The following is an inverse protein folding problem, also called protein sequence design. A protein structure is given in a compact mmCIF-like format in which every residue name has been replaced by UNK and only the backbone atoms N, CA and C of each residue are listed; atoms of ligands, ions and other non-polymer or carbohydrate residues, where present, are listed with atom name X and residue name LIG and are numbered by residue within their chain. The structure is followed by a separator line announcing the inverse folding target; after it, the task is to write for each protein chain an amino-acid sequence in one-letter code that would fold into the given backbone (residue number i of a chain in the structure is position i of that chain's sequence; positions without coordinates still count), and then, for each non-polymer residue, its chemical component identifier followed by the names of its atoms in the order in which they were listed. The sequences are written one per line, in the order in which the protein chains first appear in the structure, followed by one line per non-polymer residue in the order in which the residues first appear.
data_IF_711246676463
#
_entry.id   IF_711246676463
#
_cell.length_a   1.000
_cell.length_b   1.000
_cell.length_c   1.000
_cell.angle_alpha   90.00
_cell.angle_beta   90.00
_cell.angle_gamma   90.00
#
_symmetry.space_group_name_H-M   'P 1'
#
loop_
_entity.id
_entity.type
_entity.pdbx_description
1 polymer ?
#
# COMPACT_ATOMS: atom_id res chain seq x y z
N UNK A 1 6.03 -9.18 -26.76
CA UNK A 1 5.28 -8.21 -27.42
C UNK A 1 3.84 -8.60 -26.40
N UNK A 2 3.37 -7.69 -26.14
CA UNK A 2 2.46 -8.12 -25.38
C UNK A 2 1.34 -7.30 -25.06
N UNK A 3 -0.35 -7.46 -24.55
CA UNK A 3 -1.60 -6.75 -25.02
C UNK A 3 -1.50 -5.24 -24.78
N UNK A 4 -0.38 -4.14 -24.40
CA UNK A 4 -0.42 -2.76 -23.97
C UNK A 4 0.69 -2.35 -25.39
N UNK A 5 1.89 -3.23 -25.61
CA UNK A 5 2.27 -3.09 -26.99
C UNK A 5 1.57 -3.01 -28.20
N UNK A 6 0.91 -3.98 -28.18
CA UNK A 6 -0.07 -4.48 -29.57
C UNK A 6 -1.21 -3.03 -29.60
N UNK A 7 -1.51 -2.82 -28.53
CA UNK A 7 -2.10 -1.77 -28.24
C UNK A 7 -1.92 -0.27 -28.80
N UNK A 8 -0.73 -0.37 -29.10
CA UNK A 8 0.32 0.85 -29.63
C UNK A 8 0.49 1.94 -28.02
N UNK A 9 0.26 0.96 -27.15
CA UNK A 9 1.00 1.76 -26.10
C UNK A 9 2.32 1.62 -25.56
N UNK A 10 3.29 2.57 -25.11
CA UNK A 10 4.77 1.66 -24.35
C UNK A 10 5.02 0.61 -23.62
N UNK A 11 6.34 0.00 -24.14
CA UNK A 11 6.47 -1.27 -23.00
C UNK A 11 7.44 -0.52 -22.18
N UNK A 12 7.39 -1.21 -20.55
CA UNK A 12 7.78 -0.45 -19.71
C UNK A 12 8.62 -1.16 -18.85
N UNK A 13 10.04 -0.75 -18.33
CA UNK A 13 10.30 -1.46 -17.44
C UNK A 13 10.59 -0.38 -15.82
N UNK A 14 9.97 -1.82 -15.07
CA UNK A 14 9.20 -1.08 -13.67
C UNK A 14 10.48 -1.40 -12.44
N UNK A 15 11.02 -0.38 -12.56
CA UNK A 15 13.02 -0.06 -11.42
C UNK A 15 12.30 0.65 -10.36
N UNK A 16 11.33 1.49 -10.33
CA UNK A 16 10.54 2.00 -9.18
C UNK A 16 9.87 1.93 -7.86
N UNK A 17 9.42 0.39 -7.97
CA UNK A 17 8.50 0.25 -6.96
C UNK A 17 7.40 0.08 -6.96
N UNK A 18 6.39 -0.65 -6.40
CA UNK A 18 5.31 -0.76 -6.70
C UNK A 18 4.02 0.23 -6.49
N UNK A 19 4.44 0.91 -8.01
CA UNK A 19 3.65 2.58 -8.40
C UNK A 19 2.25 2.15 -8.38
N UNK A 20 1.12 2.88 -8.10
CA UNK A 20 0.08 3.14 -8.50
C UNK A 20 -0.08 3.43 -10.19
N UNK A 21 0.57 4.76 -10.40
CA UNK A 21 0.63 5.24 -11.82
C UNK A 21 1.60 4.02 -12.81
N UNK A 22 2.01 2.45 -12.01
CA UNK A 22 2.25 1.89 -13.41
C UNK A 22 1.65 0.53 -12.82
N UNK A 23 0.39 0.31 -12.26
CA UNK A 23 -0.34 -0.87 -12.48
C UNK A 23 -0.11 -1.42 -11.32
N UNK A 24 0.98 -0.71 -10.44
CA UNK A 24 1.35 -2.03 -9.09
C UNK A 24 2.26 -2.72 -9.11
N UNK A 25 1.62 -4.03 -9.43
CA UNK A 25 2.58 -4.99 -9.71
C UNK A 25 1.57 -6.30 -10.65
N UNK A 26 2.49 -7.08 -11.76
CA UNK A 26 2.24 -8.03 -11.85
C UNK A 26 1.73 -9.42 -11.44
N UNK A 27 0.57 -9.53 -11.59
CA UNK A 27 0.23 -10.77 -10.83
C UNK A 27 0.55 -12.38 -11.49
N UNK A 28 0.99 -13.35 -10.95
CA UNK A 28 1.67 -14.64 -11.06
C UNK A 28 -0.29 -15.71 -11.90
N UNK A 29 0.83 -16.19 -12.83
CA UNK A 29 0.13 -17.06 -13.65
C UNK A 29 -1.36 -17.88 -12.81
N UNK A 30 -1.03 -18.44 -11.54
CA UNK A 30 -2.16 -19.02 -11.13
C UNK A 30 -2.94 -18.22 -10.71
N UNK A 31 -2.36 -16.40 -10.25
CA UNK A 31 -3.91 -15.93 -10.04
C UNK A 31 -4.39 -15.41 -11.14
N UNK A 32 -3.86 -15.13 -12.53
CA UNK A 32 -4.60 -14.98 -13.53
C UNK A 32 -5.46 -16.24 -14.45
N UNK A 33 -4.86 -17.14 -13.90
CA UNK A 33 -6.15 -18.43 -13.97
C UNK A 33 -7.17 -18.13 -13.30
N UNK A 34 -7.14 -18.08 -11.78
CA UNK A 34 -8.36 -17.45 -10.73
C UNK A 34 -9.14 -16.75 -10.90
N UNK A 35 -8.55 -15.26 -11.47
CA UNK A 35 -9.45 -14.28 -12.43
C UNK A 35 -9.92 -14.71 -13.28
N UNK A 36 -9.82 -15.52 -14.35
CA UNK A 36 -10.46 -15.56 -15.81
C UNK A 36 -11.37 -16.74 -15.11
N UNK A 37 -10.94 -17.60 -14.23
CA UNK A 37 -11.92 -18.59 -14.14
C UNK A 37 -13.82 -18.22 -13.19
N UNK A 38 -13.05 -17.25 -12.15
CA UNK A 38 -14.17 -16.48 -11.33
C UNK A 38 -15.38 -15.90 -11.92
N UNK A 39 -14.43 -14.58 -13.09
CA UNK A 39 -14.97 -13.67 -14.26
C UNK A 39 -16.21 -14.51 -14.69
N UNK A 40 -15.66 -15.90 -15.53
CA UNK A 40 -16.61 -16.36 -16.36
C UNK A 40 -17.71 -17.39 -14.98
N UNK A 41 -17.60 -17.10 -14.32
CA UNK A 41 -19.02 -18.13 -13.58
C UNK A 41 -19.57 -17.11 -12.44
N UNK A 42 -20.99 -17.60 -12.56
CA UNK A 42 -21.66 -16.61 -11.16
C UNK A 42 -21.54 -17.30 -9.63
N UNK A 43 -21.52 -16.14 -8.58
CA UNK A 43 -22.01 -16.75 -7.21
C UNK A 43 -22.75 -15.59 -6.74
N UNK A 44 -23.10 -16.19 -5.48
CA UNK A 44 -23.82 -14.97 -4.74
C UNK A 44 -22.79 -13.96 -4.01
N UNK A 45 -23.05 -12.58 -4.39
CA UNK A 45 -21.87 -11.46 -3.55
C UNK A 45 -21.50 -11.71 -2.48
N UNK A 46 -22.90 -11.86 -1.77
CA UNK A 46 -23.06 -12.20 0.04
C UNK A 46 -22.02 -13.04 0.47
N UNK A 47 -22.22 -14.02 -0.19
CA UNK A 47 -22.07 -15.27 0.82
C UNK A 47 -20.47 -15.32 0.00
N UNK A 48 -20.05 -15.28 -1.65
CA UNK A 48 -18.46 -15.20 -1.81
C UNK A 48 -18.00 -14.08 -0.72
N UNK A 49 -18.19 -12.73 -0.08
CA UNK A 49 -17.47 -11.56 0.42
C UNK A 49 -17.28 -12.34 1.91
N UNK A 50 -18.48 -12.84 2.15
CA UNK A 50 -18.19 -13.47 4.14
C UNK A 50 -17.64 -14.50 4.20
N UNK A 51 -17.66 -15.44 3.23
CA UNK A 51 -16.36 -16.64 2.65
C UNK A 51 -14.72 -16.05 2.80
N UNK A 52 -14.51 -14.94 1.88
CA UNK A 52 -13.40 -14.37 1.21
C UNK A 52 -13.02 -13.87 2.81
N UNK A 53 -13.70 -13.22 3.59
CA UNK A 53 -13.23 -12.82 4.61
C UNK A 53 -12.68 -13.76 5.69
N UNK A 54 -13.81 -14.65 5.76
CA UNK A 54 -13.48 -15.84 7.04
C UNK A 54 -11.84 -16.32 6.63
N UNK A 55 -11.79 -16.72 5.35
CA UNK A 55 -10.77 -17.51 4.13
C UNK A 55 -9.27 -16.58 4.98
N UNK A 56 -9.26 -15.43 4.29
CA UNK A 56 -8.20 -14.42 4.75
C UNK A 56 -7.85 -14.70 6.43
N UNK A 57 -9.36 -14.34 6.90
CA UNK A 57 -9.14 -14.58 8.88
C UNK A 57 -7.99 -16.22 9.17
N UNK A 58 -8.23 -17.09 8.22
CA UNK A 58 -7.76 -18.48 8.69
C UNK A 58 -5.85 -18.24 7.95
N UNK A 59 -5.95 -17.36 6.91
CA UNK A 59 -4.67 -17.41 6.57
C UNK A 59 -3.93 -16.40 7.26
N UNK A 60 -4.20 -15.40 8.16
CA UNK A 60 -3.08 -14.56 8.23
C UNK A 60 -3.51 -14.38 10.03
N UNK A 61 -4.34 -15.12 10.70
CA UNK A 61 -4.47 -15.16 11.74
C UNK A 61 -4.83 -14.04 12.57
N UNK A 62 -6.18 -13.90 12.14
CA UNK A 62 -7.44 -12.61 12.59
C UNK A 62 -8.75 -13.11 12.69
N UNK A 63 -9.91 -12.82 13.06
CA UNK A 63 -11.31 -13.40 13.97
C UNK A 63 -11.51 -13.25 11.96
N UNK A 64 -11.68 -12.18 11.12
CA UNK A 64 -12.76 -11.78 9.92
C UNK A 64 -11.65 -11.08 9.35
N UNK A 65 -12.00 -10.76 7.89
CA UNK A 65 -11.66 -9.88 7.29
C UNK A 65 -13.02 -8.78 6.47
N UNK A 66 -12.35 -8.05 5.94
CA UNK A 66 -13.57 -7.90 4.89
C UNK A 66 -12.52 -7.30 3.89
N UNK A 67 -12.47 -7.95 2.44
CA UNK A 67 -12.05 -7.49 1.15
C UNK A 67 -12.56 -6.27 0.57
N UNK A 68 -12.16 -5.61 -0.23
CA UNK A 68 -11.78 -4.22 -0.23
C UNK A 68 -11.38 -3.94 -1.67
N UNK A 69 -11.99 -3.00 -2.74
CA UNK A 69 -11.39 -2.55 -3.82
C UNK A 69 -9.85 -2.12 -4.16
N UNK A 70 -9.53 -1.75 -3.29
CA UNK A 70 -8.08 -1.14 -2.75
C UNK A 70 -7.80 -0.85 -0.91
N UNK A 71 -6.83 -0.57 -0.10
CA UNK A 71 -6.59 -0.25 0.84
C UNK A 71 -7.11 0.88 1.36
N UNK A 72 -6.81 1.94 0.24
CA UNK A 72 -7.79 3.18 0.42
C UNK A 72 -9.24 3.26 0.53
N UNK A 73 -10.21 2.70 -0.11
CA UNK A 73 -11.55 1.79 0.14
C UNK A 73 -11.27 1.31 1.31
N UNK A 74 -10.27 0.77 1.69
CA UNK A 74 -10.71 -0.22 3.27
C UNK A 74 -10.68 0.64 4.26
N UNK A 75 -9.35 2.19 4.51
CA UNK A 75 -9.98 3.07 5.58
C UNK A 75 -11.25 3.75 5.49
N UNK A 76 -11.57 3.96 4.37
CA UNK A 76 -12.96 5.22 4.56
C UNK A 76 -14.08 4.15 4.48
N UNK A 77 -14.12 2.56 4.62
CA UNK A 77 -15.25 1.70 4.99
C UNK A 77 -14.76 1.33 6.04
N UNK A 78 -13.46 1.44 7.22
CA UNK A 78 -13.48 1.23 8.35
C UNK A 78 -13.76 2.21 9.02
N UNK A 79 -13.77 3.56 9.01
CA UNK A 79 -14.21 4.75 9.19
C UNK A 79 -15.84 4.99 9.15
N UNK A 80 -16.59 4.75 8.16
CA UNK A 80 -17.72 4.47 8.02
C UNK A 80 -18.97 3.23 8.68
N UNK A 81 -17.73 2.06 8.87
CA UNK A 81 -18.61 1.46 9.96
C UNK A 81 -18.37 1.50 11.20
N UNK A 82 -17.46 2.72 11.65
CA UNK A 82 -17.54 3.02 13.28
C UNK A 82 -18.24 3.64 13.26
N UNK A 83 -19.03 4.58 12.71
CA UNK A 83 -19.88 5.41 12.55
C UNK A 83 -21.29 4.90 12.44
N UNK A 84 -21.53 4.10 11.56
CA UNK A 84 -22.78 3.05 10.98
C UNK A 84 -23.21 1.98 12.32
N UNK A 85 -22.04 1.09 12.52
CA UNK A 85 -22.43 0.29 13.36
C UNK A 85 -23.27 -0.90 12.65
N UNK A 86 -24.03 -1.49 13.10
CA UNK A 86 -24.72 -2.44 12.66
C UNK A 86 -26.07 -2.07 11.99
N UNK A 87 -26.50 -0.23 11.99
CA UNK A 87 -27.49 0.04 11.56
C UNK A 87 -27.61 0.28 10.04
N UNK A 88 -28.56 -0.63 9.59
CA UNK A 88 -28.50 -0.35 8.19
C UNK A 88 -29.58 0.99 7.69
N UNK A 89 -29.50 1.64 7.98
CA UNK A 89 -30.91 2.77 7.84
C UNK A 89 -29.42 3.69 8.03
N UNK A 90 -28.88 4.16 9.04
CA UNK A 90 -27.61 4.55 8.94
C UNK A 90 -26.68 4.61 7.81
N UNK A 91 -26.91 3.26 7.36
CA UNK A 91 -25.91 2.89 5.80
C UNK A 91 -26.24 3.40 4.88
N UNK A 92 -27.89 2.86 4.77
CA UNK A 92 -28.31 3.86 3.33
C UNK A 92 -28.66 5.51 3.58
N UNK A 93 -28.91 5.59 4.47
CA UNK A 93 -28.85 7.59 4.74
C UNK A 93 -27.75 8.14 5.34
N UNK A 94 -26.77 7.47 4.18
CA UNK A 94 -25.01 8.19 5.22
C UNK A 94 -24.70 9.55 4.81
N UNK A 95 -24.46 10.12 4.40
CA UNK A 95 -24.89 11.59 3.98
C UNK A 95 -25.70 12.77 5.19
N UNK A 96 -27.07 11.43 5.71
CA UNK A 96 -27.37 12.37 6.85
C UNK A 96 -26.97 11.95 8.25
N UNK A 97 -26.30 10.51 8.30
CA UNK A 97 -26.09 10.35 9.62
C UNK A 97 -24.77 10.83 9.72
N UNK A 98 -24.06 10.88 8.79
CA UNK A 98 -22.90 11.99 9.25
C UNK A 98 -22.94 13.22 9.59
N UNK A 99 -24.16 14.27 9.37
CA UNK A 99 -24.44 15.56 9.60
C UNK A 99 -24.51 15.34 11.06
N UNK A 100 -25.58 14.44 11.22
CA UNK A 100 -25.99 14.28 12.75
C UNK A 100 -25.29 13.38 13.55
N UNK A 101 -24.16 12.89 13.27
CA UNK A 101 -23.27 12.09 14.29
C UNK A 101 -22.36 13.02 14.76
N UNK A 102 -22.16 12.96 15.98
CA UNK A 102 -20.80 14.11 16.53
C UNK A 102 -20.02 13.17 16.71
N UNK A 103 -19.92 11.48 17.14
CA UNK A 103 -19.07 10.84 17.75
C UNK A 103 -18.27 10.27 16.11
N UNK A 104 -17.49 11.10 15.70
CA UNK A 104 -16.83 11.04 14.53
C UNK A 104 -15.37 11.29 13.71
N UNK A 105 -14.85 11.83 14.96
CA UNK A 105 -13.48 12.24 15.26
C UNK A 105 -12.41 11.25 15.15
N UNK A 106 -11.61 10.97 14.11
CA UNK A 106 -10.65 10.28 13.67
C UNK A 106 -9.11 10.78 14.25
N UNK A 107 -8.84 10.63 15.46
CA UNK A 107 -7.01 11.24 15.65
C UNK A 107 -6.01 10.48 14.69
N UNK A 108 -5.30 11.86 14.11
CA UNK A 108 -4.16 11.29 13.42
C UNK A 108 -2.88 12.34 13.66
N UNK A 109 -1.44 11.22 13.65
CA UNK A 109 -0.57 11.92 13.59
C UNK A 109 -0.15 13.00 12.78
N UNK A 110 -0.11 14.45 12.79
CA UNK A 110 0.42 15.32 11.43
C UNK A 110 1.87 14.45 10.50
N UNK A 111 2.34 14.05 11.30
CA UNK A 111 3.32 13.50 10.35
C UNK A 111 3.15 12.64 9.52
N UNK A 112 1.83 11.82 9.93
CA UNK A 112 0.87 10.69 8.91
C UNK A 112 0.34 11.25 7.76
N UNK A 113 -0.55 12.44 8.20
CA UNK A 113 -0.80 13.04 6.58
C UNK A 113 -0.38 13.45 5.80
N UNK A 114 -0.28 12.31 5.16
CA UNK A 114 1.02 11.81 3.81
C UNK A 114 -0.19 11.84 2.68
N UNK A 115 0.38 12.06 1.70
CA UNK A 115 -0.15 12.07 0.22
C UNK A 115 1.09 10.41 -0.53
N UNK A 116 -0.12 9.60 -0.80
CA UNK A 116 0.67 8.38 -1.46
C UNK A 116 -0.28 8.32 -2.87
N UNK A 117 -0.52 9.20 -3.69
CA UNK A 117 -1.03 9.28 -4.64
C UNK A 117 -2.17 9.72 -4.66
N UNK A 118 -3.33 9.97 -3.30
CA UNK A 118 -4.40 10.29 -2.59
C UNK A 118 -4.02 10.84 -1.43
N UNK A 119 -4.15 12.11 -0.62
CA UNK A 119 -4.20 12.41 0.59
C UNK A 119 -5.01 11.61 1.45
N UNK A 120 -4.26 11.21 2.33
CA UNK A 120 -4.74 10.37 3.48
C UNK A 120 -5.78 10.50 4.70
N UNK A 121 -6.40 11.87 4.87
CA UNK A 121 -7.45 12.83 5.23
C UNK A 121 -8.54 12.60 4.40
N UNK A 122 -8.47 12.81 3.32
CA UNK A 122 -9.19 12.79 1.64
C UNK A 122 -10.57 10.94 2.68
N UNK A 123 -9.39 9.94 2.25
CA UNK A 123 -9.96 8.17 2.81
C UNK A 123 -10.84 8.94 3.91
N UNK A 124 -9.73 9.12 5.12
CA UNK A 124 -11.00 9.15 6.27
C UNK A 124 -12.06 10.00 6.36
N UNK A 125 -12.17 11.15 5.32
CA UNK A 125 -13.30 11.78 5.63
C UNK A 125 -14.25 11.46 4.41
N UNK A 126 -13.99 10.55 3.39
CA UNK A 126 -14.72 9.87 2.63
C UNK A 126 -15.62 8.43 3.00
N UNK A 127 -14.58 8.23 4.65
CA UNK A 127 -15.69 7.55 5.56
C UNK A 127 -16.66 8.13 6.30
N UNK A 128 -17.01 9.90 6.49
CA UNK A 128 -17.45 10.01 7.38
C UNK A 128 -16.66 10.87 8.27
N UNK A 129 -15.31 10.48 8.48
CA UNK A 129 -14.61 11.04 9.55
C UNK A 129 -14.21 12.63 9.80
N UNK A 130 -14.23 13.16 10.63
CA UNK A 130 -13.48 14.18 10.90
C UNK A 130 -12.27 14.23 11.63
N UNK A 131 -11.11 14.37 10.21
CA UNK A 131 -9.87 14.22 10.95
C UNK A 131 -9.25 15.14 11.93
N UNK A 132 -8.34 15.04 13.28
CA UNK A 132 -7.83 15.73 14.36
C UNK A 132 -6.78 15.34 14.16
N UNK A 133 -5.76 16.30 13.50
CA UNK A 133 -4.14 16.00 13.14
C UNK A 133 -3.82 16.55 15.07
N UNK A 134 -2.87 15.72 15.05
CA UNK A 134 -1.82 16.21 16.44
C UNK A 134 -0.70 15.98 16.29
N UNK A 135 0.20 15.80 17.31
CA UNK A 135 1.98 16.59 17.28
C UNK A 135 2.33 17.42 16.14
N UNK A 136 3.60 17.27 15.69
CA UNK A 136 3.66 18.05 14.62
C UNK A 136 4.64 17.56 12.99
N UNK A 137 4.91 17.61 12.56
CA UNK A 137 5.33 17.42 11.17
C UNK A 137 6.49 16.62 10.97
N UNK A 138 7.13 17.05 11.97
CA UNK A 138 8.62 16.80 12.55
C UNK A 138 8.98 15.39 13.92
N UNK A 139 7.76 15.60 14.64
CA UNK A 139 7.91 14.71 15.82
C UNK A 139 6.32 14.15 16.84
N UNK A 140 5.95 13.66 17.12
CA UNK A 140 4.99 13.26 17.97
C UNK A 140 5.25 12.22 19.22
N UNK A 141 4.07 12.60 20.19
CA UNK A 141 4.81 12.17 21.43
C UNK A 141 3.00 11.27 21.62
N UNK A 142 3.21 10.17 22.96
CA UNK A 142 1.37 9.51 23.19
C UNK A 142 0.44 10.74 24.06
N UNK A 143 1.23 11.74 24.70
CA UNK A 143 0.65 12.75 25.13
C UNK A 143 -0.18 13.02 24.35
N UNK A 144 0.40 13.54 22.78
CA UNK A 144 -0.87 14.25 21.72
C UNK A 144 -1.64 13.94 21.83
N UNK A 145 -1.66 12.28 21.39
CA UNK A 145 -3.13 11.75 20.97
C UNK A 145 -3.80 11.70 22.43
N UNK A 146 -3.52 11.15 23.65
CA UNK A 146 -4.05 10.90 24.42
C UNK A 146 -4.99 12.11 25.11
N UNK A 147 -4.29 13.46 24.89
CA UNK A 147 -4.84 14.68 25.22
C UNK A 147 -6.15 15.08 24.17
N UNK A 148 -6.02 14.58 23.13
CA UNK A 148 -6.87 14.94 21.95
C UNK A 148 -8.32 14.22 22.07
N UNK A 149 -7.92 12.92 22.98
CA UNK A 149 -9.31 11.88 22.85
C UNK A 149 -10.44 12.90 23.83
N UNK A 150 -11.87 12.71 23.32
CA UNK A 150 -12.71 13.00 23.81
C UNK A 150 -14.14 12.82 23.25
N UNK A 151 -15.64 12.52 24.00
CA UNK A 151 -16.72 12.21 23.41
C UNK A 151 -16.64 11.93 21.83
N UNK A 152 -16.37 12.49 21.30
CA UNK A 152 -16.49 12.68 19.96
C UNK A 152 -15.58 11.68 19.00
N UNK A 153 -14.55 11.65 20.17
CA UNK A 153 -13.46 10.35 18.63
C UNK A 153 -14.14 9.38 18.77
N UNK A 154 -13.72 8.35 17.58
CA UNK A 154 -14.67 7.42 17.22
C UNK A 154 -13.49 6.65 16.76
N UNK A 155 -11.94 6.84 16.49
CA UNK A 155 -11.06 6.08 15.99
C UNK A 155 -9.42 6.30 16.49
N UNK A 156 -8.93 6.40 16.59
CA UNK A 156 -7.02 6.71 16.41
C UNK A 156 -6.80 5.57 15.02
N UNK A 157 -6.60 6.66 14.15
CA UNK A 157 -5.19 6.10 12.79
C UNK A 157 -3.97 6.55 12.69
N UNK A 158 -3.10 5.17 12.40
CA UNK A 158 -2.03 5.24 12.52
C UNK A 158 -1.57 4.96 10.67
N UNK A 159 -0.80 5.32 10.28
CA UNK A 159 0.34 4.97 9.20
C UNK A 159 1.37 4.55 9.28
N UNK A 160 1.45 3.06 8.59
CA UNK A 160 3.02 2.68 8.85
C UNK A 160 3.17 2.45 7.04
N UNK A 161 4.33 3.51 6.88
CA UNK A 161 4.36 3.74 5.08
C UNK A 161 5.45 4.70 5.17
N UNK A 162 6.49 4.59 4.54
CA UNK A 162 8.17 5.02 4.28
C UNK A 162 7.56 6.21 3.51
N UNK A 163 6.18 6.75 3.33
CA UNK A 163 6.00 8.21 3.07
C UNK A 163 5.67 9.23 4.54
N UNK A 164 5.42 8.30 5.46
CA UNK A 164 5.76 9.16 6.60
C UNK A 164 6.98 9.24 7.51
N UNK A 165 7.24 10.63 8.41
CA UNK A 165 8.08 10.94 9.07
C UNK A 165 8.18 9.82 9.98
N UNK A 166 9.57 9.04 9.96
CA UNK A 166 9.94 8.19 10.52
C UNK A 166 10.95 8.66 12.53
N UNK A 167 11.28 9.54 11.64
CA UNK A 167 12.14 10.30 13.35
C UNK A 167 11.48 10.73 13.94
N UNK A 168 11.50 10.60 15.63
CA UNK A 168 10.55 11.39 16.69
C UNK A 168 9.07 11.27 16.55
N UNK A 169 8.86 10.11 15.99
CA UNK A 169 7.59 9.77 16.12
C UNK A 169 6.85 8.78 16.94
N UNK A 170 5.99 8.77 17.64
CA UNK A 170 5.44 7.69 18.39
C UNK A 170 5.13 6.07 17.61
N UNK A 171 5.85 4.85 18.24
CA UNK A 171 5.60 3.46 17.58
C UNK A 171 4.40 3.20 17.29
N UNK A 172 4.11 2.46 16.63
CA UNK A 172 2.51 1.56 16.30
C UNK A 172 1.97 1.17 17.35
N UNK A 173 2.87 0.30 18.13
CA UNK A 173 2.56 -0.66 18.82
C UNK A 173 2.48 0.19 20.16
N UNK A 174 2.58 1.13 20.88
CA UNK A 174 2.80 2.64 21.61
C UNK A 174 1.44 2.80 21.21
N UNK A 175 1.09 3.42 20.05
CA UNK A 175 -0.24 3.62 19.70
C UNK A 175 -1.87 2.50 19.88
N UNK A 176 -1.18 1.41 19.69
CA UNK A 176 -1.86 0.65 19.35
C UNK A 176 -2.81 -0.18 21.16
N UNK A 177 -1.85 0.23 21.98
CA UNK A 177 -1.65 0.20 23.23
C UNK A 177 -2.70 1.16 24.18
N UNK A 178 -2.12 1.87 24.39
CA UNK A 178 -3.02 3.18 24.11
C UNK A 178 -4.50 3.31 23.85
N UNK A 179 -4.61 2.85 22.79
CA UNK A 179 -5.96 3.13 21.70
C UNK A 179 -6.66 2.51 22.61
N UNK A 180 -6.42 0.32 22.80
CA UNK A 180 -6.53 0.04 24.29
C UNK A 180 -7.80 -0.24 25.17
N UNK A 181 -6.22 0.87 25.81
CA UNK A 181 -6.28 1.24 27.52
C UNK A 181 -7.49 2.45 26.99
N UNK A 182 -7.91 3.24 26.46
CA UNK A 182 -8.74 4.22 26.09
C UNK A 182 -10.35 3.67 25.55
N UNK A 183 -10.24 2.54 25.04
CA UNK A 183 -11.26 1.50 24.96
C UNK A 183 -11.70 2.36 23.30
N UNK A 184 -10.59 2.72 22.85
CA UNK A 184 -11.18 3.75 21.45
C UNK A 184 -10.63 2.86 20.08
N UNK A 185 -11.13 2.57 18.96
CA UNK A 185 -10.92 2.21 17.76
C UNK A 185 -9.60 2.02 17.65
N UNK A 186 -8.91 1.69 17.29
CA UNK A 186 -7.27 1.19 16.63
C UNK A 186 -7.25 0.74 14.80
N UNK A 187 -7.24 2.05 14.04
CA UNK A 187 -6.86 1.92 12.49
C UNK A 187 -5.83 1.79 12.26
N UNK A 188 -5.14 0.95 11.75
CA UNK A 188 -3.61 0.44 11.08
C UNK A 188 -3.88 0.81 9.30
N UNK A 189 -3.54 1.34 8.72
CA UNK A 189 -2.77 1.52 7.42
C UNK A 189 -1.47 0.85 7.12
N UNK A 190 -1.43 -0.02 6.90
CA UNK A 190 -0.37 -0.99 6.35
C UNK A 190 -0.19 -1.65 5.22
N UNK A 191 -0.84 -0.91 4.32
CA UNK A 191 -1.24 -1.09 3.03
C UNK A 191 0.26 -1.63 1.92
N UNK A 192 1.56 -1.50 2.92
CA UNK A 192 3.05 -1.94 1.59
C UNK A 192 3.28 -2.49 2.68
N UNK A 193 2.87 -3.01 3.96
CA UNK A 193 3.35 -4.35 5.00
C UNK A 193 3.76 -4.80 4.37
N UNK A 194 4.87 -6.23 4.99
CA UNK A 194 4.79 -7.78 4.33
C UNK A 194 4.21 -8.70 5.26
N UNK A 195 4.51 -8.31 6.56
CA UNK A 195 3.78 -8.90 7.88
C UNK A 195 1.93 -8.91 8.20
N UNK A 196 1.23 -9.71 7.42
CA UNK A 196 -0.47 -9.68 7.25
C UNK A 196 -0.88 -9.91 8.88
N UNK A 197 -0.12 -10.84 9.81
CA UNK A 197 -0.77 -10.92 11.11
C UNK A 197 -0.30 -9.58 12.07
N UNK A 198 0.78 -9.16 11.79
CA UNK A 198 1.49 -8.23 12.95
C UNK A 198 0.66 -7.23 14.19
N UNK A 199 0.07 -6.33 13.19
CA UNK A 199 -0.68 -5.63 13.75
C UNK A 199 -2.00 -6.03 14.61
N UNK A 200 -3.08 -6.58 13.63
CA UNK A 200 -3.87 -7.28 14.24
C UNK A 200 -3.81 -7.95 15.55
N UNK A 201 -2.57 -8.67 15.79
CA UNK A 201 -2.15 -9.65 16.82
C UNK A 201 -1.25 -8.74 18.10
N UNK A 202 -1.06 -7.54 17.61
CA UNK A 202 -0.99 -6.55 18.49
C UNK A 202 -1.88 -5.73 18.93
N UNK A 203 -3.61 -5.95 18.33
CA UNK A 203 -4.39 -5.45 19.31
C UNK A 203 -5.19 -4.64 18.29
N UNK A 204 -4.88 -3.99 16.83
CA UNK A 204 -5.49 -3.10 15.51
C UNK A 204 -6.80 -3.91 16.16
N UNK A 205 -7.73 -2.63 16.14
CA UNK A 205 -9.13 -3.49 15.52
C UNK A 205 -9.62 -3.73 13.68
N UNK A 206 -8.65 -2.78 13.35
CA UNK A 206 -8.71 -2.81 11.93
C UNK A 206 -7.50 -2.80 11.47
N UNK A 207 -6.86 -3.68 10.58
CA UNK A 207 -5.38 -3.30 9.64
C UNK A 207 -5.68 -3.49 8.00
N UNK A 208 -5.32 -2.20 7.09
CA UNK A 208 -5.86 -2.23 6.29
C UNK A 208 -4.51 -2.59 5.18
N UNK A 209 -4.81 -3.39 4.46
CA UNK A 209 -3.97 -3.68 3.24
C UNK A 209 -4.21 -3.91 2.00
N UNK A 210 -3.00 -3.74 1.20
CA UNK A 210 -3.41 -3.64 -0.22
C UNK A 210 -2.54 -5.23 -0.86
N UNK A 211 -4.06 -5.40 -1.80
CA UNK A 211 -3.61 -7.04 -2.26
C UNK A 211 -2.68 -7.06 -3.60
N UNK A 212 -2.67 -5.49 -4.57
CA UNK A 212 -1.75 -5.38 -5.25
C UNK A 212 -0.36 -4.92 -4.94
N UNK A 213 0.15 -4.88 -3.72
CA UNK A 213 1.46 -4.42 -3.19
C UNK A 213 2.01 -5.29 -2.48
N UNK A 214 2.40 -6.18 -1.76
CA UNK A 214 3.31 -7.17 -0.56
C UNK A 214 2.48 -8.28 -1.70
N UNK A 215 1.66 -9.02 -1.66
CA UNK A 215 0.75 -10.17 -2.22
C UNK A 215 0.57 -10.11 -3.69
N UNK A 216 1.28 -8.79 -4.38
CA UNK A 216 1.36 -9.22 -6.32
C UNK A 216 -0.01 -9.71 -6.69
N UNK A 217 -1.20 -9.39 -5.83
CA UNK A 217 -2.50 -9.73 -6.35
C UNK A 217 -3.04 -8.59 -7.53
N UNK A 218 -4.27 -9.05 -7.74
CA UNK A 218 -5.13 -7.75 -8.71
C UNK A 218 -5.18 -6.81 -7.79
N UNK A 219 -5.94 -5.52 -8.09
CA UNK A 219 -6.00 -4.23 -7.69
C UNK A 219 -7.14 -4.80 -7.37
N UNK A 220 -6.81 -4.60 -5.01
CA UNK A 220 -7.77 -5.04 -4.47
C UNK A 220 -6.98 -4.42 -3.01
N UNK A 221 -7.69 -4.67 -2.24
CA UNK A 221 -7.22 -4.85 -0.73
C UNK A 221 -8.17 -5.51 0.03
N UNK A 222 -7.70 -5.11 1.29
CA UNK A 222 -8.51 -5.93 2.44
C UNK A 222 -8.13 -5.50 3.92
N UNK A 223 -9.10 -5.44 5.16
CA UNK A 223 -8.79 -4.91 6.36
C UNK A 223 -9.37 -6.13 7.25
N UNK A 224 -7.82 -6.59 7.63
CA UNK A 224 -7.76 -7.64 8.76
C UNK A 224 -8.56 -7.13 10.48
N UNK A 225 -9.87 -7.78 10.24
CA UNK A 225 -10.58 -7.23 11.57
C UNK A 225 -10.00 -7.77 12.90
N UNK A 226 -10.16 -7.78 13.89
CA UNK A 226 -9.36 -8.33 15.27
C UNK A 226 -11.41 -9.21 15.63
N UNK A 227 -12.07 -8.47 15.79
CA UNK A 227 -13.44 -8.96 15.88
C UNK A 227 -14.33 -9.34 14.41
N UNK A 228 -14.83 -10.04 14.28
CA UNK A 228 -16.00 -10.74 13.42
C UNK A 228 -16.63 -9.46 12.89
N UNK A 229 -17.28 -8.75 14.33
CA UNK A 229 -18.70 -7.55 14.09
C UNK A 229 -17.45 -6.53 13.06
N UNK A 230 -16.78 -6.13 13.13
CA UNK A 230 -16.00 -5.29 12.80
C UNK A 230 -16.18 -5.07 11.38
N UNK A 231 -15.37 -7.05 10.92
CA UNK A 231 -15.97 -7.21 9.70
C UNK A 231 -17.08 -7.15 8.89
N UNK A 232 -18.60 -7.60 9.82
CA UNK A 232 -19.17 -7.31 9.09
C UNK A 232 -20.11 -6.38 9.20
N UNK A 233 -19.92 -5.09 10.08
CA UNK A 233 -20.11 -3.60 9.46
C UNK A 233 -19.41 -3.49 8.94
N UNK A 234 -18.36 -3.57 8.15
CA UNK A 234 -17.91 -2.85 7.08
C UNK A 234 -18.31 -3.81 5.94
N UNK A 235 -18.47 -5.28 6.18
CA UNK A 235 -19.52 -5.70 4.76
C UNK A 235 -20.52 -4.84 4.65
N UNK A 236 -21.51 -4.69 5.66
CA UNK A 236 -22.69 -3.68 5.17
C UNK A 236 -22.80 -2.35 5.02
N UNK A 237 -21.79 -1.82 4.93
CA UNK A 237 -21.44 -0.78 3.69
C UNK A 237 -21.67 -0.58 2.52
N UNK A 238 -21.00 -1.85 2.31
CA UNK A 238 -21.63 -2.29 0.38
C UNK A 238 -23.11 -1.91 0.31
N UNK A 239 -24.08 -1.59 1.03
CA UNK A 239 -25.31 -1.49 1.01
C UNK A 239 -25.55 0.11 0.80
N UNK A 240 -24.35 1.00 1.11
CA UNK A 240 -24.32 2.04 1.02
C UNK A 240 -23.44 2.75 -0.11
N UNK A 241 -22.39 3.90 1.07
CA UNK A 241 -21.09 4.40 0.64
C UNK A 241 -20.14 3.44 0.29
N UNK A 242 -19.73 2.12 0.51
CA UNK A 242 -19.03 1.31 0.00
C UNK A 242 -19.62 0.57 -1.49
N UNK A 243 -20.68 1.16 -2.35
CA UNK A 243 -21.36 0.87 -3.46
C UNK A 243 -20.50 1.62 -4.49
N UNK A 244 -20.29 2.07 -4.52
CA UNK A 244 -19.32 2.67 -5.18
C UNK A 244 -17.79 2.53 -5.44
N UNK A 245 -17.73 1.55 -4.29
CA UNK A 245 -16.28 0.92 -3.92
C UNK A 245 -16.05 -0.15 -3.99
N UNK A 246 -17.07 -1.03 -4.47
CA UNK A 246 -17.47 -2.42 -4.31
C UNK A 246 -16.07 -3.24 -5.59
N UNK A 247 -15.61 -4.21 -5.21
CA UNK A 247 -14.84 -5.01 -5.79
C UNK A 247 -15.62 -5.90 -6.57
N UNK A 248 -15.09 -6.66 -8.17
CA UNK A 248 -15.59 -7.56 -8.39
C UNK A 248 -14.86 -9.15 -7.99
N UNK A 249 -16.08 -9.63 -8.05
CA UNK A 249 -15.84 -11.58 -7.87
C UNK A 249 -14.68 -11.90 -8.08
N UNK A 250 -14.30 -11.59 -9.59
CA UNK A 250 -12.96 -11.95 -10.05
C UNK A 250 -11.67 -11.62 -8.93
N UNK A 251 -11.93 -10.40 -9.10
CA UNK A 251 -10.81 -9.85 -7.77
C UNK A 251 -10.23 -9.97 -6.34
N UNK A 252 -11.89 -10.51 -6.17
CA UNK A 252 -11.64 -10.99 -4.98
C UNK A 252 -11.31 -12.52 -4.84
N UNK A 253 -11.52 -13.63 -5.49
CA UNK A 253 -10.90 -14.73 -5.66
C UNK A 253 -9.66 -14.22 -5.90
N UNK A 254 -8.99 -13.56 -7.00
CA UNK A 254 -7.82 -13.34 -7.43
C UNK A 254 -7.00 -12.86 -6.29
N UNK A 255 -7.32 -11.93 -4.92
CA UNK A 255 -6.77 -11.55 -3.92
C UNK A 255 -6.74 -12.74 -2.70
N UNK A 256 -7.67 -13.56 -3.03
CA UNK A 256 -7.27 -14.68 -2.13
C UNK A 256 -6.44 -15.86 -2.29
N UNK A 257 -6.14 -16.21 -3.74
CA UNK A 257 -5.25 -16.98 -4.01
C UNK A 257 -3.75 -16.12 -4.25
N UNK A 258 -3.99 -15.03 -4.25
CA UNK A 258 -2.72 -14.08 -4.27
C UNK A 258 -1.78 -14.61 -2.01
N UNK A 259 -3.01 -14.23 -1.92
CA UNK A 259 -2.79 -14.82 -0.24
C UNK A 259 -2.50 -15.86 0.36
N UNK A 260 -3.27 -16.91 -0.52
CA UNK A 260 -2.76 -18.14 -0.06
C UNK A 260 -1.42 -18.68 -0.73
N UNK A 261 -0.79 -17.84 -2.18
CA UNK A 261 0.47 -17.79 -2.50
C UNK A 261 1.30 -17.25 -1.41
N UNK A 262 1.15 -16.33 -1.06
CA UNK A 262 2.30 -15.56 -0.22
C UNK A 262 2.55 -16.31 0.92
N UNK A 263 1.12 -16.79 1.49
CA UNK A 263 1.31 -17.62 3.08
C UNK A 263 1.93 -19.23 2.49
N UNK A 264 1.81 -19.58 1.21
CA UNK A 264 3.15 -21.16 1.40
C UNK A 264 4.03 -20.80 1.03
N UNK A 265 4.60 -19.33 0.29
CA UNK A 265 6.28 -18.83 -0.26
C UNK A 265 6.60 -18.68 1.13
N UNK A 266 5.89 -18.31 2.27
CA UNK A 266 6.39 -17.75 3.59
C UNK A 266 6.88 -16.11 3.14
N UNK A 267 6.61 -15.55 2.14
CA UNK A 267 6.73 -13.84 1.68
C UNK A 267 6.42 -13.60 0.44
N UNK A 268 6.94 -12.55 -0.15
CA UNK A 268 7.46 -12.23 -1.51
C UNK A 268 8.46 -12.72 -2.33
N UNK A 269 8.96 -13.80 -3.18
CA UNK A 269 9.83 -14.56 -3.39
C UNK A 269 10.21 -13.83 -4.69
N UNK A 270 11.29 -12.71 -4.58
CA UNK A 270 11.69 -12.00 -5.63
C UNK A 270 11.99 -12.71 -6.94
N UNK A 271 11.79 -12.13 -8.44
CA UNK A 271 12.33 -13.01 -9.57
C UNK A 271 14.17 -12.07 -9.70
N UNK A 272 14.48 -11.04 -9.42
CA UNK A 272 15.85 -10.91 -8.84
C UNK A 272 16.06 -10.96 -7.45
N UNK A 273 17.54 -11.33 -7.31
CA UNK A 273 17.38 -11.69 -6.17
C UNK A 273 18.53 -10.42 -5.41
N UNK A 274 18.85 -10.63 -3.74
CA UNK A 274 19.78 -9.42 -3.76
C UNK A 274 21.23 -9.33 -4.31
N UNK A 275 21.85 -10.79 -5.14
CA UNK A 275 22.97 -10.99 -5.35
C UNK A 275 23.05 -10.26 -6.80
N UNK A 276 21.96 -10.22 -7.71
CA UNK A 276 22.25 -9.84 -9.02
C UNK A 276 21.61 -8.17 -8.59
N UNK A 277 20.93 -7.52 -7.76
CA UNK A 277 21.33 -6.07 -7.44
C UNK A 277 23.06 -5.81 -6.68
N UNK A 278 23.33 -6.07 -6.51
CA UNK A 278 24.58 -5.98 -5.63
C UNK A 278 25.57 -6.28 -7.00
N UNK A 279 25.20 -7.33 -8.02
CA UNK A 279 26.35 -7.17 -9.49
C UNK A 279 25.71 -5.77 -9.98
N UNK A 280 24.68 -5.60 -10.12
CA UNK A 280 24.40 -4.40 -10.93
C UNK A 280 24.37 -3.04 -10.43
N UNK A 281 24.72 -3.15 -9.13
CA UNK A 281 25.10 -2.08 -8.29
C UNK A 281 27.12 -1.70 -8.38
N UNK A 282 27.50 -2.66 -8.36
CA UNK A 282 28.89 -2.99 -8.95
C UNK A 282 29.57 -2.44 -9.89
N UNK A 283 28.88 -3.27 -11.16
CA UNK A 283 28.78 -2.79 -12.33
C UNK A 283 28.22 -0.88 -12.77
N UNK A 284 27.38 -0.34 -12.15
CA UNK A 284 26.89 1.04 -12.33
C UNK A 284 28.29 2.00 -11.67
N UNK A 285 29.04 1.42 -10.78
CA UNK A 285 30.35 1.93 -10.44
C UNK A 285 31.47 2.07 -11.79
N UNK A 286 31.53 1.32 -12.40
CA UNK A 286 32.32 1.63 -13.59
C UNK A 286 32.15 2.58 -14.91
N UNK A 287 30.72 3.22 -14.30
CA UNK A 287 30.05 4.30 -14.86
C UNK A 287 30.67 5.50 -14.91
N UNK A 288 31.47 6.36 -15.90
CA UNK A 288 32.10 7.66 -15.10
C UNK A 288 30.92 8.67 -14.99
N UNK A 289 31.02 9.35 -13.54
CA UNK A 289 30.09 10.46 -12.73
C UNK A 289 28.72 9.43 -12.34
N UNK A 290 28.91 8.16 -12.09
CA UNK A 290 28.55 7.53 -11.29
C UNK A 290 28.74 6.98 -9.95
N UNK A 291 27.78 7.12 -9.12
CA UNK A 291 28.40 6.12 -7.86
C UNK A 291 26.98 5.96 -7.68
N UNK A 292 27.25 4.27 -7.32
CA UNK A 292 25.83 3.31 -6.62
C UNK A 292 26.59 2.57 -5.35
N UNK A 293 25.42 2.75 -4.59
CA UNK A 293 25.65 1.65 -3.42
C UNK A 293 24.06 1.12 -2.86
N UNK A 294 24.21 -0.17 -2.50
CA UNK A 294 22.52 -0.84 -1.93
C UNK A 294 22.54 0.23 -0.40
N UNK A 295 21.30 0.69 -0.50
CA UNK A 295 20.11 0.68 0.56
C UNK A 295 19.25 0.17 1.03
N UNK A 296 19.21 0.22 2.63
CA UNK A 296 17.73 -0.21 2.97
C UNK A 296 16.41 0.46 2.91
N UNK A 297 15.63 0.01 2.92
CA UNK A 297 14.39 0.73 3.01
C UNK A 297 14.23 1.65 4.11
N UNK A 298 13.73 2.90 4.62
CA UNK A 298 13.40 3.81 5.06
C UNK A 298 13.00 3.58 6.27
N UNK A 299 11.83 2.87 6.32
CA UNK A 299 11.15 1.94 7.22
C UNK A 299 11.41 0.81 7.90
N UNK A 300 12.68 0.80 7.23
CA UNK A 300 13.35 -0.58 8.24
C UNK A 300 12.93 -1.89 7.76
N UNK A 301 12.07 -2.07 6.81
CA UNK A 301 11.95 -3.24 5.65
C UNK A 301 12.74 -3.94 5.16
N UNK A 302 12.60 -5.57 5.04
CA UNK A 302 14.15 -6.16 4.42
C UNK A 302 14.21 -6.09 2.73
N UNK A 303 13.96 -4.55 2.32
CA UNK A 303 13.73 -4.18 0.61
C UNK A 303 15.14 -3.35 0.67
N UNK A 304 15.78 -3.78 -0.31
CA UNK A 304 17.24 -3.46 -0.61
C UNK A 304 16.94 -2.77 -2.51
N UNK A 305 17.68 -1.53 -1.63
CA UNK A 305 17.68 -0.90 -3.76
C UNK A 305 19.41 -0.44 -3.60
N UNK A 306 19.38 -0.32 -4.94
CA UNK A 306 20.63 0.45 -5.77
C UNK A 306 19.95 1.76 -5.71
N UNK A 307 20.83 2.47 -4.84
CA UNK A 307 20.97 4.16 -4.92
C UNK A 307 22.05 4.53 -5.50
N UNK A 308 21.47 5.27 -6.86
CA UNK A 308 22.43 5.88 -8.08
C UNK A 308 23.05 7.20 -8.04
N UNK A 309 24.06 7.64 -7.36
CA UNK A 309 24.11 9.36 -7.19
C UNK A 309 24.96 9.57 -8.96
N UNK A 310 24.82 10.78 -9.17
CA UNK A 310 24.95 11.78 -10.76
C UNK A 310 25.26 12.45 -10.49
N UNK A 311 26.80 12.52 -11.02
CA UNK A 311 27.89 14.11 -11.09
C UNK A 311 27.24 14.33 -12.31
N UNK A 312 26.75 15.71 -12.38
CA UNK A 312 26.24 16.04 -13.41
C UNK A 312 27.45 16.47 -14.47
N UNK A 313 28.47 17.25 -13.72
CA UNK A 313 30.08 17.63 -14.47
C UNK A 313 30.34 16.38 -15.25
N UNK A 314 30.46 15.52 -14.36
CA UNK A 314 31.61 14.16 -15.12
C UNK A 314 30.35 13.04 -16.25
N UNK A 315 29.32 13.20 -15.55
CA UNK A 315 27.87 12.00 -16.78
C UNK A 315 27.79 12.66 -17.59
N UNK A 316 26.98 14.25 -17.26
CA UNK A 316 27.37 15.19 -18.50
C UNK A 316 25.88 15.43 -18.51
N UNK A 317 24.92 15.19 -17.42
CA UNK A 317 23.53 15.22 -17.21
C UNK A 317 23.14 15.13 -15.76
N UNK A 318 22.38 16.07 -14.98
CA UNK A 318 21.91 15.94 -13.64
C UNK A 318 21.10 14.63 -13.55
N UNK A 319 20.64 14.08 -12.35
CA UNK A 319 19.82 13.09 -12.34
C UNK A 319 17.98 13.76 -12.72
N UNK A 320 17.92 14.56 -12.31
CA UNK A 320 16.43 14.72 -12.89
C UNK A 320 16.58 14.55 -14.52
N UNK A 321 17.18 15.02 -15.48
CA UNK A 321 17.72 15.20 -16.98
C UNK A 321 17.75 13.67 -17.39
N UNK A 322 18.37 12.71 -16.36
CA UNK A 322 18.28 11.26 -16.31
C UNK A 322 17.33 10.47 -16.30
N UNK A 323 15.88 10.94 -15.62
CA UNK A 323 14.84 10.28 -15.37
C UNK A 323 14.21 10.65 -16.41
N UNK A 324 13.91 11.87 -17.39
CA UNK A 324 13.53 12.06 -18.55
C UNK A 324 13.99 11.25 -19.64
N UNK A 325 14.96 11.30 -19.70
CA UNK A 325 16.03 10.19 -20.51
C UNK A 325 15.63 8.55 -20.62
N UNK A 326 15.62 8.06 -18.91
CA UNK A 326 14.99 7.00 -18.89
C UNK A 326 13.78 6.51 -19.37
N UNK A 327 13.10 7.57 -19.06
CA UNK A 327 11.25 7.04 -19.21
C UNK A 327 11.34 7.57 -20.75
N UNK A 328 11.73 8.21 -21.86
CA UNK A 328 11.81 8.29 -23.10
C UNK A 328 12.28 7.19 -23.54
N UNK A 329 12.71 6.29 -23.31
CA UNK A 329 13.36 5.29 -23.70
C UNK A 329 12.48 4.21 -24.08
N UNK A 330 12.81 3.21 -24.92
CA UNK A 330 11.46 1.98 -25.54
C UNK A 330 12.76 0.90 -25.32
N UNK A 331 11.98 0.04 -24.57
CA UNK A 331 10.97 0.50 -23.58
C UNK A 331 11.05 1.67 -22.36
N UNK A 332 10.58 2.35 -21.79
CA UNK A 332 9.90 3.31 -20.63
C UNK A 332 10.91 2.72 -19.80
N UNK A 333 12.35 3.35 -18.73
CA UNK A 333 12.12 2.85 -18.05
C UNK A 333 11.84 3.87 -16.76
N UNK A 334 11.33 3.78 -15.36
CA UNK A 334 10.95 4.02 -14.37
C UNK A 334 11.91 3.71 -12.91
N UNK A 335 12.64 4.88 -12.96
CA UNK A 335 12.88 4.73 -11.38
C UNK A 335 12.16 5.21 -10.26
N UNK A 336 13.37 4.54 -8.99
CA UNK A 336 12.53 6.04 -7.91
C UNK A 336 13.29 7.13 -8.04
N UNK A 337 12.84 8.10 -8.29
CA UNK A 337 12.98 9.62 -8.55
C UNK A 337 12.77 10.70 -7.44
N UNK A 338 12.54 9.71 -6.02
CA UNK A 338 12.14 11.05 -5.22
C UNK A 338 13.08 12.19 -4.47
N UNK A 339 14.39 11.45 -4.80
CA UNK A 339 15.56 12.44 -4.61
C UNK A 339 16.67 12.68 -5.65
N UNK A 340 15.99 12.69 -7.26
CA UNK A 340 16.49 13.38 -7.93
C UNK A 340 16.45 15.10 -8.15
N UNK A 341 16.35 15.57 -7.08
CA UNK A 341 16.41 17.36 -7.06
C UNK A 341 17.67 17.31 -6.28
N UNK A 342 18.48 16.01 -5.61
CA UNK A 342 19.34 16.35 -5.04
C UNK A 342 20.82 15.55 -5.71
N UNK A 343 19.97 14.96 -6.48
CA UNK A 343 21.10 14.26 -7.62
C UNK A 343 21.11 12.89 -7.42
N UNK A 344 19.74 12.39 -6.73
CA UNK A 344 20.26 10.60 -6.79
C UNK A 344 18.90 10.32 -7.60
N UNK A 345 19.18 8.78 -7.79
CA UNK A 345 17.76 7.84 -8.51
C UNK A 345 18.10 6.60 -7.53
N UNK A 346 16.89 5.48 -7.42
CA UNK A 346 17.43 4.34 -7.16
C UNK A 346 16.54 3.00 -8.05
N UNK A 347 16.85 2.27 -7.95
CA UNK A 347 16.49 1.12 -8.84
C UNK A 347 15.70 0.00 -7.79
N UNK A 348 15.30 -0.36 -7.90
CA UNK A 348 13.91 -0.40 -6.71
C UNK A 348 13.50 -2.05 -7.58
N UNK A 349 14.17 -3.86 -6.99
CA UNK A 349 14.40 -4.60 -8.09
C UNK A 349 13.23 -5.18 -7.82
N UNK A 350 12.50 -5.45 -6.94
CA UNK A 350 11.15 -5.99 -6.90
C UNK A 350 10.03 -6.39 -7.98
N UNK A 351 9.75 -5.04 -8.83
CA UNK A 351 8.91 -5.63 -9.80
C UNK A 351 9.65 -6.09 -11.13
N UNK A 352 10.87 -5.81 -11.17
CA UNK A 352 12.03 -6.21 -12.50
C UNK A 352 11.18 -7.88 -12.57
N UNK A 353 10.80 -8.24 -13.53
CA UNK A 353 10.76 -9.79 -14.22
C UNK A 353 11.77 -10.42 -14.37
N UNK A 354 13.05 -9.88 -14.06
CA UNK A 354 14.28 -10.65 -14.42
C UNK A 354 15.49 -10.07 -14.59
N UNK A 355 16.58 -10.37 -14.34
CA UNK A 355 18.16 -9.76 -14.40
C UNK A 355 18.15 -9.32 -16.11
N UNK A 356 17.45 -9.55 -17.18
CA UNK A 356 18.01 -8.89 -18.21
C UNK A 356 17.26 -7.39 -17.98
N UNK A 357 16.26 -7.57 -17.32
CA UNK A 357 16.02 -5.92 -17.29
C UNK A 357 16.77 -4.85 -16.46
N UNK A 358 17.92 -5.51 -15.35
CA UNK A 358 18.83 -4.82 -15.27
C UNK A 358 20.30 -4.57 -15.68
N UNK A 359 20.40 -5.57 -16.85
CA UNK A 359 20.96 -5.12 -17.59
C UNK A 359 20.81 -4.30 -18.93
N UNK A 360 19.30 -4.31 -19.20
CA UNK A 360 18.92 -3.06 -20.07
C UNK A 360 19.20 -2.00 -19.69
N UNK A 361 18.85 -1.90 -18.02
CA UNK A 361 19.04 -0.61 -17.45
C UNK A 361 20.47 0.15 -17.24
N UNK A 362 21.14 -1.25 -17.40
CA UNK A 362 22.87 -1.01 -17.09
C UNK A 362 23.29 -0.04 -18.55
N UNK A 363 22.95 -1.09 -19.54
CA UNK A 363 23.65 -0.35 -20.65
C UNK A 363 22.70 0.91 -21.15
N UNK A 364 21.80 1.42 -20.85
CA UNK A 364 20.94 2.53 -21.01
C UNK A 364 21.71 3.52 -20.21
N UNK A 365 22.19 3.06 -18.89
CA UNK A 365 22.89 4.53 -18.36
C UNK A 365 24.40 4.27 -18.48
N UNK A 366 25.06 3.56 -19.20
CA UNK A 366 26.46 3.64 -19.65
C UNK A 366 25.93 4.51 -21.49
N UNK A 367 24.95 4.48 -22.13
CA UNK A 367 24.88 5.01 -23.45
C UNK A 367 24.55 6.01 -23.13
N UNK A 368 23.95 7.07 -22.09
CA UNK A 368 23.41 7.95 -21.60
C UNK A 368 24.41 8.76 -21.06
N UNK A 369 25.33 8.33 -20.76
CA UNK A 369 27.04 8.81 -20.19
C UNK A 369 27.46 9.37 -20.84
N UNK A 370 28.41 10.22 -20.63
CA UNK A 370 29.35 10.46 -22.03
C UNK A 370 31.18 9.81 -21.67
#
# INVERSE_FOLDING_TARGET
MNIYTENGLHGVINASGRMTKLGVSTVSEEVGKTLVEAAGNYVVIDELLEWAGKRIGELIGCEDACVTSSASSGIALSVASLICGDDLQKVHRFSETVLNTKKREVILLKGHNVDFGAPIDSMIEIGGGKVVEVGYANGSKIEDITHAVNENTCAIFFVKSHHCVQKDMVDVQTVIKVANQLNIPCIVDAAAEEDLSKYVQMGADFVCYSGAKALSGPTSGFVACARSKNAANMRLQYKGIGRVMKIGKENTMGLVKAIEIYQRNHGYVPTVTYEDLKAFTESCNTIKGITASIIQDEAGRAIYRSKINVSEAEYGMNAKALVKQLQAHDPAIYTRDYQANIGSIAIDPRPLKNKDELDTIFEVLKKLGK
#
